data_IF_622819580967
#
_entry.id   IF_622819580967
#
_cell.length_a   1.000
_cell.length_b   1.000
_cell.length_c   1.000
_cell.angle_alpha   90.00
_cell.angle_beta   90.00
_cell.angle_gamma   90.00
#
_symmetry.space_group_name_H-M   'P 1'
#
loop_
_entity.id
_entity.type
_entity.pdbx_description
1 polymer ?
#
# COMPACT_ATOMS: atom_id res chain seq x y z
N UNK A 1 -16.30 10.79 -19.99
CA UNK A 1 -16.96 12.32 -19.36
C UNK A 1 -16.33 12.65 -17.83
N UNK A 2 -16.27 13.82 -17.82
CA UNK A 2 -15.51 14.25 -16.39
C UNK A 2 -15.85 13.67 -15.01
N UNK A 3 -17.80 13.29 -15.71
CA UNK A 3 -18.27 13.16 -14.25
C UNK A 3 -17.98 11.44 -13.61
N UNK A 4 -17.61 11.20 -14.65
CA UNK A 4 -17.16 9.46 -14.77
C UNK A 4 -16.14 9.55 -13.82
N UNK A 5 -14.99 10.38 -13.75
CA UNK A 5 -13.44 10.49 -13.38
C UNK A 5 -14.46 11.06 -12.06
N UNK A 6 -14.37 12.02 -11.82
CA UNK A 6 -15.27 12.53 -10.09
C UNK A 6 -16.12 11.76 -9.47
N UNK A 7 -16.61 10.76 -10.08
CA UNK A 7 -17.12 9.22 -9.08
C UNK A 7 -16.17 8.72 -9.16
N UNK A 8 -15.73 7.94 -9.86
CA UNK A 8 -14.60 6.84 -9.57
C UNK A 8 -13.38 7.78 -8.44
N UNK A 9 -12.93 8.87 -8.30
CA UNK A 9 -12.18 9.43 -7.70
C UNK A 9 -12.53 9.86 -6.13
N UNK A 10 -14.09 10.44 -6.30
CA UNK A 10 -14.99 9.50 -5.04
C UNK A 10 -15.16 9.13 -4.49
N UNK A 11 -14.83 7.82 -4.98
CA UNK A 11 -15.11 6.05 -4.26
C UNK A 11 -13.87 5.91 -3.71
N UNK A 12 -12.54 6.30 -4.77
CA UNK A 12 -11.12 6.11 -4.13
C UNK A 12 -11.23 6.66 -2.74
N UNK A 13 -11.47 7.74 -3.02
CA UNK A 13 -10.73 8.66 -1.26
C UNK A 13 -12.33 7.83 -0.54
N UNK A 14 -13.25 7.48 -0.75
CA UNK A 14 -14.09 6.66 0.71
C UNK A 14 -13.12 5.51 0.91
N UNK A 15 -12.91 4.76 0.14
CA UNK A 15 -12.22 3.42 -0.35
C UNK A 15 -10.62 3.98 0.88
N UNK A 16 -10.17 4.62 0.48
CA UNK A 16 -8.82 5.54 1.03
C UNK A 16 -9.07 5.45 2.77
N UNK A 17 -9.95 6.85 2.81
CA UNK A 17 -10.31 6.96 4.13
C UNK A 17 -10.38 5.80 5.18
N UNK A 18 -11.41 5.21 4.76
CA UNK A 18 -11.80 3.25 5.41
C UNK A 18 -10.12 2.86 5.68
N UNK A 19 -9.13 2.95 4.98
CA UNK A 19 -7.52 1.68 4.52
C UNK A 19 -7.14 2.45 5.47
N UNK A 20 -6.92 3.98 5.54
CA UNK A 20 -6.27 4.63 6.51
C UNK A 20 -6.76 4.73 8.35
N UNK A 21 -8.41 4.52 8.29
CA UNK A 21 -9.21 4.25 9.32
C UNK A 21 -8.73 2.94 10.58
N UNK A 22 -8.33 1.92 9.07
CA UNK A 22 -7.99 0.58 9.82
C UNK A 22 -6.50 0.23 9.72
N UNK A 23 -5.96 1.11 9.19
CA UNK A 23 -4.28 0.75 8.51
C UNK A 23 -3.80 0.93 10.69
N UNK A 24 -3.13 -1.03 10.63
CA UNK A 24 -2.30 -0.51 11.89
C UNK A 24 -0.77 0.16 11.66
N UNK A 25 -0.20 0.85 10.58
CA UNK A 25 1.02 1.37 10.03
C UNK A 25 0.68 2.87 10.05
N UNK A 26 1.02 2.96 11.39
CA UNK A 26 1.37 4.26 11.88
C UNK A 26 2.07 5.40 10.50
N UNK A 27 3.25 5.07 10.31
CA UNK A 27 4.01 5.49 9.13
C UNK A 27 3.13 5.78 7.96
N UNK A 28 2.29 4.70 7.42
CA UNK A 28 1.14 4.56 6.46
C UNK A 28 0.41 5.70 6.58
N UNK A 29 -0.40 6.15 7.71
CA UNK A 29 -1.40 6.81 8.33
C UNK A 29 -1.28 8.14 8.33
N UNK A 30 0.12 8.33 8.86
CA UNK A 30 0.63 9.76 8.58
C UNK A 30 0.93 9.86 7.20
N UNK A 31 1.76 9.61 6.44
CA UNK A 31 1.82 9.90 5.23
C UNK A 31 1.29 10.50 4.56
N UNK A 32 0.28 9.47 4.19
CA UNK A 32 -1.10 9.87 3.09
C UNK A 32 -2.21 10.67 3.80
N UNK A 33 -2.61 10.96 5.29
CA UNK A 33 -3.25 11.72 5.63
C UNK A 33 -3.95 13.27 5.17
N UNK A 34 -3.46 13.45 4.48
CA UNK A 34 -3.80 14.87 3.71
C UNK A 34 -4.22 14.21 2.00
N UNK A 35 -3.75 13.22 1.36
CA UNK A 35 -3.97 12.82 0.29
C UNK A 35 -6.05 12.92 -0.18
N UNK A 36 -6.31 12.46 1.23
CA UNK A 36 -8.07 12.17 0.75
C UNK A 36 -8.88 14.09 0.72
N UNK A 37 -8.08 14.97 1.00
CA UNK A 37 -7.98 16.33 0.99
C UNK A 37 -7.75 16.67 -0.54
N UNK A 38 -6.57 16.73 -0.63
CA UNK A 38 -5.82 16.95 -2.31
C UNK A 38 -6.87 16.47 -3.16
N UNK A 39 -6.87 15.21 -2.43
CA UNK A 39 -7.93 14.44 -3.99
C UNK A 39 -9.15 15.38 -4.23
N UNK A 40 -9.83 15.35 -2.69
CA UNK A 40 -11.33 16.13 -3.04
C UNK A 40 -11.23 17.82 -4.12
N UNK A 41 -9.61 18.24 -3.59
CA UNK A 41 -9.72 19.58 -4.01
C UNK A 41 -9.61 19.78 -5.70
N UNK A 42 -8.53 18.65 -6.16
CA UNK A 42 -8.87 17.82 -7.50
C UNK A 42 -10.32 17.36 -8.25
N UNK A 43 -10.91 16.93 -7.39
CA UNK A 43 -12.27 16.83 -7.82
C UNK A 43 -13.31 17.86 -8.24
N UNK A 44 -12.80 18.80 -7.12
CA UNK A 44 -13.29 20.59 -7.46
C UNK A 44 -12.94 20.76 -8.83
N UNK A 45 -11.43 20.98 -8.86
CA UNK A 45 -11.02 21.36 -10.06
C UNK A 45 -11.68 20.86 -11.53
N UNK A 46 -11.60 19.17 -12.10
CA UNK A 46 -12.68 18.48 -12.48
C UNK A 46 -14.28 19.28 -12.86
N UNK A 47 -14.63 19.49 -11.32
CA UNK A 47 -16.28 19.79 -11.78
C UNK A 47 -16.18 21.32 -12.45
N UNK A 48 -14.81 22.22 -11.58
CA UNK A 48 -15.01 23.56 -12.08
C UNK A 48 -15.06 23.80 -13.91
N UNK A 49 -14.24 22.85 -14.44
CA UNK A 49 -13.53 22.64 -15.49
C UNK A 49 -15.00 22.34 -16.31
N UNK A 50 -15.70 20.89 -15.78
CA UNK A 50 -17.06 20.56 -17.12
C UNK A 50 -18.10 21.69 -17.03
N UNK A 51 -18.53 22.43 -15.99
CA UNK A 51 -18.85 24.12 -15.58
C UNK A 51 -18.81 25.08 -17.08
N UNK A 52 -17.71 25.12 -17.03
CA UNK A 52 -16.88 25.96 -18.00
C UNK A 52 -16.77 25.33 -19.53
N UNK A 53 -16.53 24.22 -19.60
CA UNK A 53 -17.35 23.77 -20.67
C UNK A 53 -18.59 23.86 -21.27
N UNK A 54 -19.33 23.59 -20.42
CA UNK A 54 -20.94 23.96 -20.90
C UNK A 54 -21.20 24.86 -21.25
N UNK A 55 -20.56 26.17 -21.04
CA UNK A 55 -20.38 27.28 -21.18
C UNK A 55 -20.17 28.05 -22.72
N UNK A 56 -18.87 27.18 -22.87
CA UNK A 56 -17.69 27.57 -23.41
C UNK A 56 -16.82 26.14 -24.00
N UNK A 57 -16.88 25.67 -25.54
CA UNK A 57 -16.31 24.41 -25.51
C UNK A 57 -14.72 24.62 -25.69
N UNK A 58 -14.42 26.29 -26.02
CA UNK A 58 -13.37 26.38 -25.95
C UNK A 58 -12.58 27.45 -25.19
N UNK A 59 -13.02 27.12 -24.16
CA UNK A 59 -12.66 27.96 -22.91
C UNK A 59 -11.18 27.30 -22.34
N UNK A 60 -10.27 27.95 -22.43
CA UNK A 60 -8.56 28.26 -22.02
C UNK A 60 -8.87 27.48 -20.33
N UNK A 61 -9.67 28.49 -19.41
CA UNK A 61 -9.45 28.04 -18.24
C UNK A 61 -10.42 26.92 -18.20
N UNK A 62 -11.26 26.43 -19.00
CA UNK A 62 -11.39 25.20 -18.23
C UNK A 62 -10.68 23.67 -18.93
N UNK A 63 -9.73 23.83 -19.53
CA UNK A 63 -8.71 23.38 -20.03
C UNK A 63 -7.52 23.06 -19.15
N UNK A 64 -7.14 24.80 -18.77
CA UNK A 64 -6.20 24.52 -16.96
C UNK A 64 -6.98 23.66 -16.10
N UNK A 65 -8.07 24.12 -15.65
CA UNK A 65 -8.75 23.76 -14.16
C UNK A 65 -8.81 22.05 -14.80
N UNK A 66 -8.92 21.57 -16.03
CA UNK A 66 -8.92 20.30 -16.32
C UNK A 66 -7.74 19.37 -16.25
N UNK A 67 -6.65 19.98 -16.91
CA UNK A 67 -4.82 19.81 -16.57
C UNK A 67 -4.70 19.55 -15.62
N UNK A 68 -4.50 20.33 -14.17
CA UNK A 68 -4.59 20.81 -12.89
C UNK A 68 -5.36 19.75 -12.10
N UNK A 69 -6.35 19.76 -12.40
CA UNK A 69 -7.77 18.61 -11.59
C UNK A 69 -7.43 17.38 -11.86
N UNK A 70 -6.65 16.68 -13.46
CA UNK A 70 -6.53 15.18 -13.81
C UNK A 70 -5.38 15.14 -13.04
N UNK A 71 -4.31 15.64 -13.68
CA UNK A 71 -2.47 15.85 -13.38
C UNK A 71 -2.21 15.03 -11.58
N UNK A 72 -3.19 16.41 -11.10
CA UNK A 72 -3.45 15.99 -9.40
C UNK A 72 -3.93 14.92 -8.94
N UNK A 73 -4.77 14.47 -9.73
CA UNK A 73 -5.81 12.76 -9.21
C UNK A 73 -4.22 11.80 -9.49
N UNK A 74 -4.18 11.85 -10.83
CA UNK A 74 -2.95 11.12 -10.90
C UNK A 74 -1.82 11.23 -9.81
N UNK A 75 -0.88 12.05 -9.42
CA UNK A 75 -0.19 12.18 -8.75
C UNK A 75 -0.40 11.74 -7.36
N UNK A 76 -1.70 12.16 -6.87
CA UNK A 76 -1.78 11.68 -5.53
C UNK A 76 -2.43 10.54 -5.60
N UNK A 77 -2.57 9.57 -6.65
CA UNK A 77 -3.32 8.08 -6.65
C UNK A 77 -1.74 7.63 -6.79
N UNK A 78 -0.81 7.49 -7.78
CA UNK A 78 0.13 7.28 -7.66
C UNK A 78 1.30 7.03 -6.02
N UNK A 79 1.07 8.70 -5.96
CA UNK A 79 1.85 8.72 -4.43
C UNK A 79 0.59 7.58 -3.21
N UNK A 80 -0.20 7.65 -3.20
CA UNK A 80 -1.17 7.01 -2.20
C UNK A 80 -0.53 4.98 -2.05
N UNK A 81 -0.72 4.83 -3.96
CA UNK A 81 -0.19 3.58 -3.91
C UNK A 81 1.13 3.38 -3.92
N UNK A 82 1.87 3.96 -3.90
CA UNK A 82 3.34 3.62 -3.56
C UNK A 82 3.61 3.76 -2.12
N UNK A 83 2.87 4.86 -1.49
CA UNK A 83 3.03 4.23 -0.18
C UNK A 83 2.48 3.05 0.97
N UNK A 84 1.23 2.73 -0.11
CA UNK A 84 0.40 1.44 0.38
C UNK A 84 1.44 -0.11 0.09
N UNK A 85 2.13 0.14 -0.96
CA UNK A 85 3.16 -0.75 -1.42
C UNK A 85 4.06 -0.96 -0.16
N UNK A 86 4.51 0.63 0.24
CA UNK A 86 5.54 0.42 1.65
C UNK A 86 5.20 0.26 2.48
N UNK A 87 3.72 -0.04 2.92
CA UNK A 87 3.48 -0.35 3.78
C UNK A 87 3.14 -1.71 4.15
N UNK A 88 2.71 -2.46 2.92
CA UNK A 88 2.79 -4.08 2.80
C UNK A 88 4.15 -4.56 2.95
N UNK A 89 4.97 -3.85 2.52
CA UNK A 89 6.69 -4.38 2.70
C UNK A 89 7.22 -4.15 3.98
N UNK A 90 6.80 -3.19 4.90
CA UNK A 90 6.76 -2.90 6.40
C UNK A 90 6.54 -3.94 7.13
N UNK A 91 4.80 -4.19 6.63
CA UNK A 91 4.42 -5.36 7.25
C UNK A 91 5.25 -6.83 7.28
N UNK A 92 5.68 -7.24 5.92
CA UNK A 92 6.75 -8.27 6.20
C UNK A 92 7.98 -8.61 6.83
N UNK A 93 8.66 -7.30 6.41
CA UNK A 93 9.85 -6.73 6.91
C UNK A 93 9.66 -6.93 9.06
N UNK A 94 8.16 -6.55 9.42
CA UNK A 94 7.87 -6.72 10.56
C UNK A 94 7.99 -8.26 10.95
N UNK A 95 7.10 -9.22 10.74
CA UNK A 95 7.01 -10.73 10.57
C UNK A 95 8.63 -11.49 10.58
N UNK A 96 9.47 -10.70 9.14
CA UNK A 96 10.53 -11.29 9.56
C UNK A 96 11.65 -10.63 10.44
N UNK A 97 11.40 -9.51 11.39
CA UNK A 97 11.99 -9.10 12.23
C UNK A 97 11.97 -9.81 13.30
N UNK A 98 10.50 -10.17 13.90
CA UNK A 98 10.22 -10.99 14.59
C UNK A 98 10.56 -12.52 14.55
N UNK A 99 10.69 -13.56 13.54
CA UNK A 99 11.48 -14.83 13.74
C UNK A 99 13.16 -14.62 13.93
N UNK A 100 13.26 -13.28 13.21
CA UNK A 100 14.76 -12.93 13.61
C UNK A 100 15.09 -13.04 15.27
N UNK A 101 14.30 -11.96 16.09
CA UNK A 101 14.66 -11.89 17.07
C UNK A 101 14.63 -13.27 18.01
N UNK A 102 13.21 -14.33 17.66
CA UNK A 102 13.27 -15.35 18.19
C UNK A 102 14.66 -16.47 17.99
N UNK A 103 14.98 -16.46 17.34
CA UNK A 103 16.24 -17.20 16.46
C UNK A 103 17.49 -16.82 16.89
N UNK A 104 17.65 -15.34 17.97
CA UNK A 104 18.49 -14.62 18.16
C UNK A 104 18.77 -15.18 19.37
N UNK A 105 17.53 -15.60 20.11
CA UNK A 105 17.56 -15.79 21.62
C UNK A 105 17.57 -16.95 22.03
N UNK A 106 17.46 -17.95 20.66
CA UNK A 106 17.89 -19.28 20.56
C UNK A 106 18.77 -20.13 21.57
N UNK A 107 19.90 -19.47 21.67
CA UNK A 107 21.28 -19.97 22.06
C UNK A 107 21.18 -19.58 23.55
N UNK A 108 19.96 -19.00 24.19
CA UNK A 108 20.21 -19.01 25.74
C UNK A 108 19.47 -20.00 26.47
N UNK A 109 18.31 -21.01 25.72
CA UNK A 109 17.24 -21.33 26.39
C UNK A 109 17.87 -22.81 26.52
N UNK A 110 17.11 -22.72 27.31
CA UNK A 110 16.94 -24.59 28.14
C UNK A 110 15.85 -25.42 27.30
N UNK A 111 15.78 -26.57 27.66
CA UNK A 111 15.05 -27.56 26.40
C UNK A 111 13.72 -27.48 26.91
N UNK A 112 13.00 -27.16 27.62
CA UNK A 112 11.21 -26.36 28.13
C UNK A 112 11.55 -25.34 27.23
N UNK A 113 12.22 -24.18 27.07
CA UNK A 113 12.24 -22.95 26.65
C UNK A 113 12.28 -23.19 25.04
N UNK A 114 13.01 -24.39 24.40
CA UNK A 114 12.61 -24.48 22.87
C UNK A 114 11.60 -25.33 22.93
N UNK A 115 10.53 -25.84 23.96
CA UNK A 115 9.44 -26.43 23.34
C UNK A 115 8.40 -25.18 23.11
N UNK A 116 8.48 -24.12 24.07
CA UNK A 116 8.15 -23.09 24.08
C UNK A 116 7.96 -22.09 22.71
N UNK A 117 9.46 -22.12 22.56
CA UNK A 117 9.97 -21.32 21.08
C UNK A 117 9.46 -21.93 19.87
N UNK A 118 9.22 -23.53 19.67
CA UNK A 118 8.37 -23.76 18.57
C UNK A 118 6.91 -23.23 18.49
N UNK A 119 6.56 -23.36 19.59
CA UNK A 119 4.94 -22.71 19.88
C UNK A 119 5.04 -21.37 19.16
N UNK A 120 5.87 -20.90 19.35
CA UNK A 120 6.02 -19.03 19.56
C UNK A 120 6.46 -18.61 17.60
N UNK A 121 7.15 -19.62 17.48
CA UNK A 121 8.54 -19.23 16.03
C UNK A 121 6.92 -19.52 15.04
N UNK A 122 6.17 -20.56 14.91
CA UNK A 122 4.92 -20.90 13.87
C UNK A 122 4.11 -19.70 13.53
N UNK A 123 3.65 -19.59 14.70
CA UNK A 123 2.78 -17.59 13.74
C UNK A 123 3.44 -16.95 13.19
N UNK A 124 4.98 -16.15 13.25
CA UNK A 124 5.28 -15.43 12.76
C UNK A 124 6.05 -16.04 11.32
N UNK A 125 6.38 -17.31 11.20
CA UNK A 125 7.00 -18.06 9.90
C UNK A 125 6.00 -18.24 8.98
N UNK A 126 4.35 -18.74 9.67
CA UNK A 126 3.15 -18.84 8.72
C UNK A 126 3.08 -16.94 8.28
N UNK A 127 3.11 -16.32 8.83
CA UNK A 127 2.61 -14.88 8.91
C UNK A 127 3.71 -14.28 7.60
N UNK A 128 5.43 -14.65 7.63
CA UNK A 128 5.83 -13.84 6.50
C UNK A 128 6.07 -14.87 5.40
N UNK A 129 5.73 -16.38 5.79
CA UNK A 129 5.46 -16.86 3.95
C UNK A 129 4.36 -16.56 3.43
N UNK A 130 3.39 -16.73 4.16
CA UNK A 130 1.62 -15.91 3.93
C UNK A 130 1.63 -14.84 2.56
N UNK A 131 2.71 -13.88 3.74
CA UNK A 131 2.99 -12.32 2.73
C UNK A 131 3.54 -12.73 2.10
N UNK A 132 5.20 -13.38 2.28
CA UNK A 132 6.15 -13.17 1.08
C UNK A 132 5.03 -14.11 -0.45
N UNK A 133 4.28 -14.85 0.00
CA UNK A 133 3.66 -15.76 -1.34
C UNK A 133 2.82 -15.29 -1.87
N UNK A 134 2.07 -14.25 -1.57
CA UNK A 134 0.66 -13.56 -1.59
C UNK A 134 1.98 -12.22 -2.69
N UNK A 135 3.01 -11.98 -2.41
CA UNK A 135 4.02 -10.86 -2.85
C UNK A 135 4.75 -11.07 -4.34
N UNK A 136 4.99 -12.25 -4.07
CA UNK A 136 5.73 -12.54 -5.64
C UNK A 136 5.41 -12.79 -6.41
N UNK A 137 3.80 -12.57 -7.05
CA UNK A 137 3.61 -12.69 -8.19
C UNK A 137 3.66 -11.02 -8.73
N UNK A 138 3.46 -9.91 -7.61
CA UNK A 138 3.66 -8.56 -7.98
C UNK A 138 4.85 -7.86 -8.16
N UNK A 139 5.83 -8.64 -7.53
CA UNK A 139 7.45 -8.15 -8.25
C UNK A 139 8.14 -8.29 -9.59
N UNK A 140 8.12 -7.11 -9.98
CA UNK A 140 8.46 -6.54 -11.53
C UNK A 140 9.60 -7.14 -11.52
N UNK A 141 11.06 -7.44 -10.59
CA UNK A 141 12.25 -7.47 -10.60
C UNK A 141 12.26 -9.34 -10.74
N UNK A 142 12.18 -10.11 -12.04
CA UNK A 142 12.69 -11.36 -12.47
C UNK A 142 13.69 -12.14 -11.26
N UNK A 143 15.02 -11.93 -10.99
CA UNK A 143 16.01 -11.52 -9.79
C UNK A 143 15.65 -11.52 -8.82
N UNK A 144 14.77 -10.54 -8.29
CA UNK A 144 14.58 -10.54 -6.92
C UNK A 144 13.37 -11.07 -6.67
N UNK A 145 12.47 -11.93 -7.73
CA UNK A 145 11.35 -12.65 -7.31
C UNK A 145 11.80 -14.17 -7.05
N UNK A 146 12.90 -14.43 -8.43
CA UNK A 146 13.24 -15.65 -8.02
C UNK A 146 14.37 -16.28 -6.56
N UNK A 147 14.94 -15.12 -6.10
CA UNK A 147 15.74 -15.57 -4.96
C UNK A 147 14.67 -15.27 -3.95
N UNK A 148 13.60 -14.52 -4.35
CA UNK A 148 12.22 -14.73 -2.70
C UNK A 148 12.00 -16.09 -2.86
N UNK A 149 11.47 -16.47 -4.21
CA UNK A 149 10.80 -18.20 -4.36
C UNK A 149 12.26 -18.91 -3.84
N UNK A 150 13.27 -18.96 -3.82
CA UNK A 150 14.24 -20.04 -3.53
C UNK A 150 14.10 -19.83 -1.73
N UNK A 151 14.61 -18.95 -1.23
CA UNK A 151 14.08 -18.70 0.32
C UNK A 151 12.73 -19.13 0.86
N UNK A 152 11.75 -18.96 -0.12
CA UNK A 152 9.99 -19.88 0.72
C UNK A 152 10.64 -20.89 0.33
N UNK A 153 11.04 -21.79 -1.10
CA UNK A 153 11.17 -23.17 -0.84
C UNK A 153 11.55 -23.71 0.05
N UNK A 154 12.71 -23.19 0.22
CA UNK A 154 13.55 -23.64 1.60
C UNK A 154 13.37 -23.79 3.09
N UNK A 155 12.00 -22.47 2.98
CA UNK A 155 11.43 -22.37 4.24
C UNK A 155 10.31 -23.27 4.87
N UNK A 156 10.23 -24.08 3.53
CA UNK A 156 8.96 -24.63 3.74
C UNK A 156 9.34 -26.00 3.61
N UNK A 157 10.10 -26.44 3.79
CA UNK A 157 10.80 -27.72 3.67
C UNK A 157 11.62 -27.90 5.16
N UNK A 158 10.84 -26.90 5.98
CA UNK A 158 12.06 -27.22 7.79
C UNK A 158 10.70 -27.08 8.67
#
# INVERSE_FOLDING_TARGET
>A
SIEKIVHATSQLVEVLNTTIAQSEDEIFTKEVADSPSKMNENIINLTKSAKFFDKNSNSQEAVKLLIVGANGILDNVLYVLSSYDDSNIRKIEKHLKAVKNVLENIINWTYEEILELAKNLQPPIIGALSSLTARIPEIISEDISLKIKLLSSDMKEV
#
